data_IF_745567065311
#
_entry.id   IF_745567065311
#
_cell.length_a   1.000
_cell.length_b   1.000
_cell.length_c   1.000
_cell.angle_alpha   90.00
_cell.angle_beta   90.00
_cell.angle_gamma   90.00
#
_symmetry.space_group_name_H-M   'P 1'
#
loop_
_entity.id
_entity.type
_entity.pdbx_description
1 polymer ?
#
# COMPACT_ATOMS: atom_id res chain seq x y z
N UNK A 1 -14.43 -11.57 2.07
CA UNK A 1 -13.09 -12.55 1.74
C UNK A 1 -12.34 -11.51 3.09
N UNK A 2 -11.68 -12.61 3.96
CA UNK A 2 -10.97 -11.77 4.75
C UNK A 2 -9.32 -12.60 5.08
N UNK A 3 -8.41 -11.62 4.89
CA UNK A 3 -6.85 -11.84 5.32
C UNK A 3 -5.92 -10.56 6.33
N UNK A 4 -5.08 -11.21 7.12
CA UNK A 4 -4.04 -11.11 7.57
C UNK A 4 -2.59 -10.72 7.49
N UNK A 5 -1.53 -9.71 6.92
CA UNK A 5 -0.09 -10.18 6.83
C UNK A 5 0.67 -9.12 7.51
N UNK A 6 1.10 -9.50 7.60
CA UNK A 6 2.20 -8.91 8.34
C UNK A 6 2.98 -8.05 6.81
N UNK A 7 4.04 -6.80 6.97
CA UNK A 7 4.72 -6.13 6.28
C UNK A 7 5.92 -5.71 7.11
N UNK A 8 7.29 -6.05 6.72
CA UNK A 8 8.31 -5.71 7.27
C UNK A 8 9.07 -4.50 7.36
N UNK A 9 7.98 -3.45 6.14
CA UNK A 9 8.04 -1.84 5.98
C UNK A 9 6.84 -1.48 5.09
N UNK A 10 6.00 -0.98 5.66
CA UNK A 10 5.05 -0.32 5.88
C UNK A 10 5.31 0.94 4.30
N UNK A 11 3.99 0.44 3.17
CA UNK A 11 4.35 0.53 1.99
C UNK A 11 4.26 2.32 1.57
N UNK A 12 5.50 2.64 0.96
CA UNK A 12 5.71 4.26 0.88
C UNK A 12 4.41 4.99 -0.19
N UNK A 13 4.13 5.92 -0.44
CA UNK A 13 3.49 6.54 -0.82
C UNK A 13 3.49 7.20 -2.03
N UNK A 14 3.27 6.21 -3.52
CA UNK A 14 3.97 6.84 -4.99
C UNK A 14 4.08 8.28 -5.29
N UNK A 15 3.88 9.52 -4.04
CA UNK A 15 3.36 10.30 -4.43
C UNK A 15 4.65 11.50 -5.19
N UNK A 16 6.07 10.87 -5.28
CA UNK A 16 7.47 11.12 -6.05
C UNK A 16 7.55 10.42 -6.90
N UNK A 17 6.50 10.37 -8.15
CA UNK A 17 6.84 10.06 -9.31
C UNK A 17 8.34 11.17 -9.89
N UNK A 18 9.73 10.79 -9.89
CA UNK A 18 10.45 12.02 -10.60
C UNK A 18 10.53 12.51 -12.03
N UNK A 19 10.38 13.54 -12.21
CA UNK A 19 10.14 14.24 -14.01
C UNK A 19 11.87 14.63 -14.22
N UNK A 20 12.17 13.85 -15.09
CA UNK A 20 13.87 14.25 -15.91
C UNK A 20 13.52 14.19 -17.27
N UNK A 21 13.98 15.54 -17.76
CA UNK A 21 14.17 15.63 -19.33
C UNK A 21 15.55 14.84 -19.56
N UNK A 22 15.32 14.17 -20.47
CA UNK A 22 16.39 13.61 -21.07
C UNK A 22 15.90 13.72 -22.83
N UNK A 23 17.01 14.38 -23.54
CA UNK A 23 16.79 14.79 -25.01
C UNK A 23 15.54 15.64 -25.49
N UNK A 24 15.29 16.33 -24.47
CA UNK A 24 13.95 16.95 -25.75
C UNK A 24 12.13 16.30 -24.50
N UNK A 25 12.59 14.79 -24.48
CA UNK A 25 11.14 14.12 -23.82
C UNK A 25 11.54 13.99 -22.10
N UNK A 26 9.86 14.04 -21.88
CA UNK A 26 10.28 14.50 -19.91
C UNK A 26 9.80 12.74 -20.30
N UNK A 27 10.82 12.10 -18.88
CA UNK A 27 10.59 10.82 -18.47
C UNK A 27 10.13 10.39 -17.27
N UNK A 28 9.20 9.89 -16.73
CA UNK A 28 8.36 9.62 -15.95
C UNK A 28 9.66 8.44 -14.88
N UNK A 29 10.09 9.01 -13.74
CA UNK A 29 10.09 7.31 -13.19
C UNK A 29 10.21 7.28 -11.40
N UNK A 30 10.18 6.54 -11.27
CA UNK A 30 9.75 6.38 -9.56
C UNK A 30 11.20 6.77 -8.60
N UNK A 31 10.76 7.36 -8.18
CA UNK A 31 11.75 7.60 -7.29
C UNK A 31 12.17 6.54 -6.25
N UNK A 32 13.50 6.17 -6.15
CA UNK A 32 13.92 5.02 -6.05
C UNK A 32 13.77 4.52 -4.34
N UNK A 33 13.16 3.92 -3.51
CA UNK A 33 12.29 3.29 -1.74
C UNK A 33 10.82 3.58 -2.10
N UNK A 34 10.62 3.51 -3.50
CA UNK A 34 8.74 3.73 -3.78
C UNK A 34 8.11 2.40 -4.40
N UNK A 35 9.05 0.92 -4.27
CA UNK A 35 8.73 0.05 -4.86
C UNK A 35 7.93 -0.71 -3.68
N UNK A 36 6.61 -1.06 -3.20
CA UNK A 36 5.70 -1.83 -3.13
C UNK A 36 5.65 -3.27 -3.28
N UNK A 37 7.09 -3.97 -3.59
CA UNK A 37 6.79 -5.25 -3.79
C UNK A 37 6.31 -5.90 -2.93
N UNK A 38 7.03 -5.98 -1.88
CA UNK A 38 6.15 -7.28 -0.67
C UNK A 38 4.48 -6.70 -0.68
N UNK A 39 3.98 -5.44 -0.06
CA UNK A 39 2.26 -5.76 -0.28
C UNK A 39 1.81 -6.12 -1.62
N UNK A 40 2.26 -5.86 -2.78
CA UNK A 40 1.85 -6.82 -3.73
C UNK A 40 2.18 -8.07 -3.92
N UNK A 41 2.60 -8.44 -2.93
CA UNK A 41 3.52 -10.20 -3.92
C UNK A 41 2.16 -10.47 -2.09
N UNK A 42 1.71 -10.09 -1.21
CA UNK A 42 0.82 -10.52 -0.19
C UNK A 42 -0.38 -10.41 -0.80
N UNK A 43 -0.62 -9.63 -1.44
CA UNK A 43 -2.39 -9.78 -2.28
C UNK A 43 -1.86 -10.46 -3.08
N UNK A 44 -0.96 -10.88 -3.95
CA UNK A 44 -1.49 -11.50 -4.71
C UNK A 44 -1.68 -12.98 -4.76
N UNK A 45 -0.45 -13.57 -2.94
CA UNK A 45 -1.25 -14.59 -2.65
C UNK A 45 -2.39 -14.93 -2.22
N UNK A 46 -3.22 -13.48 -1.74
CA UNK A 46 -3.81 -13.62 -1.01
C UNK A 46 -4.99 -13.08 -2.25
N UNK A 47 -5.42 -13.50 -3.37
CA UNK A 47 -5.90 -13.06 -4.69
C UNK A 47 -7.60 -14.35 -4.12
N UNK A 48 -8.14 -13.05 -4.35
CA UNK A 48 -9.62 -14.23 -4.69
C UNK A 48 -9.61 -15.11 -6.18
N UNK A 49 -9.96 -16.53 -6.12
CA UNK A 49 -9.56 -17.06 -7.31
C UNK A 49 -10.62 -16.98 -8.26
N UNK A 50 -11.69 -16.30 -8.46
CA UNK A 50 -12.96 -15.78 -9.28
C UNK A 50 -12.82 -14.14 -8.48
N UNK A 51 -12.84 -13.38 -10.10
CA UNK A 51 -12.82 -11.73 -9.76
C UNK A 51 -14.35 -11.49 -9.40
N UNK A 52 -14.44 -10.69 -8.33
CA UNK A 52 -15.90 -10.00 -8.14
C UNK A 52 -16.21 -9.28 -9.22
N UNK A 53 -17.98 -9.40 -9.16
CA UNK A 53 -18.86 -8.98 -10.52
C UNK A 53 -18.88 -7.38 -10.25
N UNK A 54 -18.90 -6.99 -11.43
CA UNK A 54 -18.62 -6.24 -11.67
C UNK A 54 -19.97 -4.66 -11.01
N UNK A 55 -20.63 -5.35 -11.13
CA UNK A 55 -22.30 -4.86 -10.24
C UNK A 55 -22.78 -5.03 -8.82
N UNK A 56 -21.42 -5.94 -8.23
CA UNK A 56 -21.80 -5.99 -6.70
C UNK A 56 -21.63 -5.42 -6.12
N UNK A 57 -21.96 -4.52 -5.03
CA UNK A 57 -21.89 -4.02 -3.73
C UNK A 57 -20.66 -4.65 -2.86
N UNK A 58 -19.30 -4.18 -2.70
CA UNK A 58 -18.91 -4.42 -2.12
C UNK A 58 -18.06 -3.66 -0.52
N UNK A 59 -18.07 -3.92 0.61
CA UNK A 59 -17.90 -3.49 1.83
C UNK A 59 -15.85 -3.75 2.26
N UNK A 60 -14.80 -2.60 2.28
CA UNK A 60 -13.69 -2.88 2.28
C UNK A 60 -13.76 -2.55 3.73
N UNK A 61 -12.80 -3.42 4.92
CA UNK A 61 -12.65 -3.28 6.22
C UNK A 61 -11.25 -3.18 6.12
N UNK A 62 -10.27 -2.80 6.70
CA UNK A 62 -9.10 -2.58 6.69
C UNK A 62 -8.16 -1.83 7.79
N UNK A 63 -7.61 -2.59 9.08
CA UNK A 63 -7.05 -2.53 10.20
C UNK A 63 -5.56 -2.22 9.69
N UNK A 64 -4.63 -1.16 10.31
CA UNK A 64 -3.49 -1.29 9.91
C UNK A 64 -2.87 -1.24 11.36
N UNK A 65 -2.09 -2.26 11.50
CA UNK A 65 -1.32 -2.37 13.04
C UNK A 65 0.02 -1.57 12.64
N UNK A 66 0.45 -0.58 13.25
CA UNK A 66 1.78 0.09 13.19
C UNK A 66 2.98 -0.32 14.28
N UNK A 67 3.86 -0.85 13.97
CA UNK A 67 5.00 -1.69 15.03
C UNK A 67 5.73 -0.04 14.84
N UNK A 68 5.88 -0.22 16.45
CA UNK A 68 6.80 0.98 16.91
C UNK A 68 8.37 1.30 17.03
N UNK A 69 9.01 1.36 15.48
CA UNK A 69 10.12 1.20 15.98
C UNK A 69 10.66 1.85 16.69
N UNK A 70 10.61 2.87 18.13
CA UNK A 70 11.24 3.57 18.79
C UNK A 70 11.36 2.76 19.98
N UNK A 71 12.88 2.68 21.12
CA UNK A 71 12.67 2.23 22.17
C UNK A 71 12.08 3.10 22.93
N UNK A 72 10.50 2.70 23.33
CA UNK A 72 9.77 3.37 24.04
C UNK A 72 9.21 2.95 25.02
N UNK A 73 9.26 3.46 26.75
CA UNK A 73 8.42 2.57 27.73
C UNK A 73 7.31 1.35 27.22
N UNK A 74 7.11 0.35 28.25
CA UNK A 74 6.07 -0.20 28.70
C UNK A 74 5.14 0.64 28.35
N UNK A 75 3.93 0.24 27.43
CA UNK A 75 2.50 1.09 27.37
C UNK A 75 2.65 2.73 26.66
N UNK A 76 3.82 2.74 26.04
CA UNK A 76 3.50 4.22 25.21
C UNK A 76 3.18 4.09 23.90
N UNK A 77 1.67 4.89 24.09
CA UNK A 77 1.22 5.21 22.33
C UNK A 77 2.10 5.77 21.68
N UNK A 78 2.16 5.30 20.30
CA UNK A 78 2.34 6.06 18.83
C UNK A 78 1.37 7.37 18.75
N UNK A 79 2.14 8.07 18.98
CA UNK A 79 1.27 9.29 18.57
C UNK A 79 1.25 10.38 17.53
N UNK A 80 2.47 9.87 16.33
CA UNK A 80 2.58 10.03 15.48
C UNK A 80 1.19 9.62 14.46
N UNK A 81 0.83 10.87 13.65
CA UNK A 81 -0.35 10.69 12.67
C UNK A 81 -0.17 9.60 11.63
N UNK A 82 -0.17 8.47 11.64
CA UNK A 82 -0.73 8.10 10.19
C UNK A 82 -1.32 8.39 9.12
N UNK A 83 -0.75 8.53 7.75
CA UNK A 83 -0.62 8.81 6.11
C UNK A 83 -2.16 7.33 6.04
N UNK A 84 -3.27 7.45 6.58
CA UNK A 84 -4.12 6.58 6.26
C UNK A 84 -5.01 6.64 5.00
N UNK A 85 -5.30 8.04 4.27
CA UNK A 85 -5.33 8.19 3.12
C UNK A 85 -4.79 7.48 1.83
N UNK A 86 -3.50 8.00 1.95
CA UNK A 86 -2.56 7.79 0.89
C UNK A 86 -2.24 6.04 1.01
N UNK A 87 -2.14 5.44 2.56
CA UNK A 87 -2.30 3.84 2.38
C UNK A 87 -3.36 3.44 2.06
N UNK A 88 -4.26 3.83 2.12
CA UNK A 88 -5.72 3.44 1.64
C UNK A 88 -5.87 3.48 -0.02
N UNK A 89 -5.40 4.28 -0.54
CA UNK A 89 -5.35 4.77 -1.80
C UNK A 89 -4.53 3.76 -2.54
N UNK A 90 -3.28 3.88 -2.20
CA UNK A 90 -2.39 2.89 -3.15
C UNK A 90 -2.99 1.05 -2.63
N UNK A 91 -3.37 1.02 -1.65
CA UNK A 91 -3.74 -0.41 -0.98
C UNK A 91 -4.86 -1.28 -2.21
N UNK A 92 -5.94 -0.11 -2.74
CA UNK A 92 -6.63 -0.08 -3.61
C UNK A 92 -6.63 0.20 -5.20
N UNK A 93 -5.42 0.57 -5.23
CA UNK A 93 -4.78 1.07 -6.79
C UNK A 93 -4.01 -0.44 -6.92
N UNK A 94 -3.60 -1.09 -6.31
CA UNK A 94 -2.88 -2.22 -6.24
C UNK A 94 -4.13 -3.79 -6.33
N UNK A 95 -5.43 -3.32 -5.32
CA UNK A 95 -6.56 -4.55 -5.21
C UNK A 95 -7.41 -4.56 -6.70
N UNK A 96 -7.09 -3.44 -7.43
CA UNK A 96 -7.73 -2.92 -8.88
C UNK A 96 -6.51 -3.46 -9.59
N UNK A 97 -5.75 -3.70 -10.18
CA UNK A 97 -4.72 -3.99 -10.76
C UNK A 97 -4.50 -5.74 -10.51
N UNK A 98 -4.80 -5.75 -9.37
CA UNK A 98 -4.47 -7.28 -9.55
C UNK A 98 -6.27 -8.34 -9.65
N UNK A 99 -7.16 -7.55 -10.11
CA UNK A 99 -8.40 -7.99 -10.08
C UNK A 99 -9.02 -8.81 -9.37
N UNK A 100 -8.93 -8.01 -7.58
CA UNK A 100 -9.43 -8.38 -6.37
C UNK A 100 -11.26 -8.14 -7.11
#
# INVERSE_FOLDING_TARGET
MKFEFELEKMPTTQQQKGIKKVNGKLQFYDRGGTSNYELKAQLMKNKPKECFEKNTPLKLSVTFFYAIKQNKRWWQWKTTRPDLDNLMKNLQDYMTKLRY
#
